data_IF_021421716460
#
_entry.id   IF_021421716460
#
_cell.length_a   1.000
_cell.length_b   1.000
_cell.length_c   1.000
_cell.angle_alpha   90.00
_cell.angle_beta   90.00
_cell.angle_gamma   90.00
#
_symmetry.space_group_name_H-M   'P 1'
#
loop_
_entity.id
_entity.type
_entity.pdbx_description
1 polymer ?
#
# COMPACT_ATOMS: atom_id res chain seq x y z
N UNK A 1 -25.31 12.43 -10.63
CA UNK A 1 -24.64 12.86 -11.78
C UNK A 1 -23.70 11.75 -11.94
N UNK A 2 -24.48 10.13 -12.34
CA UNK A 2 -24.30 9.15 -12.96
C UNK A 2 -23.01 9.08 -13.24
N UNK A 3 -21.79 9.28 -12.73
CA UNK A 3 -20.42 8.24 -12.72
C UNK A 3 -19.60 8.62 -11.67
N UNK A 4 -20.11 7.31 -11.24
CA UNK A 4 -18.77 6.76 -10.14
C UNK A 4 -17.22 6.31 -10.29
N UNK A 5 -16.70 7.54 -11.10
CA UNK A 5 -15.18 6.94 -11.56
C UNK A 5 -14.07 6.89 -10.28
N UNK A 6 -13.86 6.18 -10.06
CA UNK A 6 -12.87 6.10 -9.15
C UNK A 6 -11.77 6.02 -9.88
N UNK A 7 -10.70 7.03 -9.87
CA UNK A 7 -9.23 6.22 -10.68
C UNK A 7 -7.89 5.87 -9.54
N UNK A 8 -7.51 4.87 -9.73
CA UNK A 8 -6.60 4.35 -9.18
C UNK A 8 -5.21 4.80 -9.05
N UNK A 9 -4.54 5.55 -8.11
CA UNK A 9 -3.26 5.57 -7.72
C UNK A 9 -1.87 4.65 -7.97
N UNK A 10 -1.25 4.74 -8.69
CA UNK A 10 -0.34 3.57 -8.56
C UNK A 10 1.02 3.89 -8.53
N UNK A 11 1.65 3.61 -7.27
CA UNK A 11 3.23 3.74 -7.22
C UNK A 11 3.91 2.19 -8.19
N UNK A 12 4.85 2.68 -8.88
CA UNK A 12 5.36 1.99 -9.83
C UNK A 12 6.80 2.69 -10.65
N UNK A 13 8.16 1.84 -10.57
CA UNK A 13 8.73 2.86 -10.95
C UNK A 13 8.91 3.15 -12.41
N UNK A 14 9.19 4.82 -12.42
CA UNK A 14 9.23 5.32 -13.64
C UNK A 14 8.02 6.31 -13.75
N UNK A 15 7.07 6.10 -13.03
CA UNK A 15 5.90 6.73 -13.75
C UNK A 15 5.34 7.42 -11.51
N UNK A 16 5.04 8.89 -12.41
CA UNK A 16 4.51 9.29 -10.80
C UNK A 16 3.17 9.31 -10.85
N UNK A 17 2.93 8.95 -9.56
CA UNK A 17 1.56 8.93 -8.72
C UNK A 17 0.55 9.76 -8.57
N UNK A 18 -0.67 9.97 -9.45
CA UNK A 18 -1.51 11.10 -9.76
C UNK A 18 -2.44 10.49 -8.77
N UNK A 19 -2.78 11.47 -8.12
CA UNK A 19 -4.14 11.91 -7.35
C UNK A 19 -5.06 12.55 -7.71
N UNK A 20 -6.73 11.99 -8.08
CA UNK A 20 -7.24 12.82 -9.06
C UNK A 20 -8.07 13.72 -8.13
N UNK A 21 -8.73 15.12 -7.93
CA UNK A 21 -9.00 15.98 -7.04
C UNK A 21 -11.05 15.33 -7.20
N UNK A 22 -11.30 15.96 -6.15
CA UNK A 22 -12.63 15.88 -6.41
C UNK A 22 -13.41 14.52 -6.04
N UNK A 23 -12.19 13.59 -5.29
CA UNK A 23 -12.37 12.70 -4.87
C UNK A 23 -12.87 12.10 -3.37
N UNK A 24 -14.14 11.41 -2.84
CA UNK A 24 -14.58 10.81 -1.46
C UNK A 24 -13.44 10.15 -1.19
N UNK A 25 -13.45 8.74 -2.34
CA UNK A 25 -12.54 7.34 -2.46
C UNK A 25 -11.23 7.50 -3.07
N UNK A 26 -9.73 6.78 -2.39
CA UNK A 26 -9.21 6.48 -2.87
C UNK A 26 -8.61 5.25 -2.96
N UNK A 27 -8.40 4.74 -3.87
CA UNK A 27 -7.72 3.32 -4.20
C UNK A 27 -6.50 3.40 -5.04
N UNK A 28 -5.07 2.86 -3.54
CA UNK A 28 -4.13 3.16 -3.97
C UNK A 28 -3.53 2.00 -3.93
N UNK A 29 -1.98 1.44 -4.83
CA UNK A 29 -1.75 0.49 -5.33
C UNK A 29 -0.57 0.91 -5.30
N UNK A 30 0.66 -0.20 -4.73
CA UNK A 30 2.01 -0.41 -4.22
C UNK A 30 2.57 -1.30 -5.42
N UNK A 31 3.01 -1.17 -6.25
CA UNK A 31 3.05 -2.13 -7.21
C UNK A 31 4.49 -3.00 -7.33
N UNK A 32 5.88 -1.40 -7.37
CA UNK A 32 6.73 -2.15 -7.65
C UNK A 32 6.79 -2.28 -8.95
N UNK A 33 8.56 -3.25 -9.28
CA UNK A 33 8.59 -3.83 -10.49
C UNK A 33 8.22 -5.29 -10.32
N UNK A 34 8.63 -6.28 -11.46
CA UNK A 34 8.47 -7.67 -11.40
C UNK A 34 9.95 -7.99 -11.30
N UNK A 35 10.77 -7.63 -11.07
CA UNK A 35 12.48 -7.93 -10.71
C UNK A 35 12.72 -8.65 -9.63
N UNK A 36 12.00 -8.40 -8.45
CA UNK A 36 11.52 -9.24 -7.67
C UNK A 36 11.03 -11.24 -7.41
N UNK A 37 11.26 -11.71 -7.13
CA UNK A 37 11.16 -13.22 -7.55
C UNK A 37 10.67 -13.87 -6.47
N UNK A 38 11.91 -13.19 -4.80
CA UNK A 38 11.49 -13.79 -3.70
C UNK A 38 10.29 -13.27 -2.88
N UNK A 39 9.02 -14.08 -2.15
CA UNK A 39 8.48 -12.86 -1.63
C UNK A 39 8.10 -13.49 0.20
N UNK A 40 8.94 -13.54 0.39
CA UNK A 40 8.70 -13.88 1.99
C UNK A 40 9.44 -13.36 2.86
N UNK A 41 10.34 -11.96 2.26
CA UNK A 41 10.84 -11.45 3.13
C UNK A 41 11.53 -9.55 1.87
N UNK A 42 11.20 -8.92 3.11
CA UNK A 42 12.12 -7.52 2.00
C UNK A 42 12.86 -7.74 1.43
N UNK A 43 12.52 -7.76 0.45
CA UNK A 43 14.45 -7.55 -0.56
C UNK A 43 14.66 -6.23 -0.74
N UNK A 44 13.91 -5.23 -1.14
CA UNK A 44 14.23 -4.12 -1.35
C UNK A 44 13.26 -2.51 -0.39
N UNK A 45 14.03 -1.39 -0.04
CA UNK A 45 13.63 -0.89 0.62
C UNK A 45 12.89 0.32 -0.29
N UNK A 46 11.59 0.88 0.34
CA UNK A 46 11.03 1.73 -0.62
C UNK A 46 10.89 3.12 0.02
N UNK A 47 11.67 2.95 0.70
CA UNK A 47 11.02 4.57 1.65
C UNK A 47 11.04 6.25 0.72
N UNK A 48 11.70 6.43 -0.04
CA UNK A 48 11.20 7.62 -1.03
C UNK A 48 9.31 7.15 -1.38
N UNK A 49 9.01 6.18 -2.56
CA UNK A 49 7.66 5.97 -2.36
C UNK A 49 6.68 5.90 -1.09
N UNK A 50 7.43 5.54 0.06
CA UNK A 50 6.65 5.66 1.32
C UNK A 50 6.48 6.84 2.17
N UNK A 51 7.60 7.81 1.55
CA UNK A 51 7.50 9.39 2.03
C UNK A 51 6.85 10.07 1.33
N UNK A 52 6.65 9.87 -0.02
CA UNK A 52 5.81 10.35 -1.21
C UNK A 52 4.39 9.96 -0.42
N UNK A 53 4.03 8.44 -0.29
CA UNK A 53 3.02 8.22 -0.17
C UNK A 53 1.94 9.23 1.50
N UNK A 54 2.93 8.97 2.23
CA UNK A 54 2.49 9.99 3.40
C UNK A 54 2.69 10.81 3.36
N UNK A 55 3.08 11.69 2.58
CA UNK A 55 3.18 13.36 2.52
C UNK A 55 1.71 13.42 1.87
N UNK A 56 1.51 12.95 0.37
CA UNK A 56 -0.37 12.96 0.02
C UNK A 56 -0.91 12.14 0.35
N UNK A 57 -1.01 11.00 1.51
CA UNK A 57 -1.99 10.97 2.41
C UNK A 57 -2.46 11.62 3.52
N UNK A 58 -1.32 12.78 4.29
CA UNK A 58 -1.21 13.35 4.92
C UNK A 58 -1.89 15.01 4.76
N UNK A 59 -1.87 15.28 3.27
CA UNK A 59 -2.73 16.07 2.75
C UNK A 59 -4.43 15.65 2.22
N UNK A 60 -4.62 14.60 2.06
CA UNK A 60 -6.15 14.54 1.78
C UNK A 60 -6.98 14.12 2.79
N UNK A 61 -6.18 13.55 4.29
CA UNK A 61 -6.68 13.63 5.15
C UNK A 61 -6.77 15.14 5.77
N UNK A 62 -6.55 15.82 5.16
CA UNK A 62 -7.24 17.57 6.04
C UNK A 62 -8.28 17.85 4.77
N UNK A 63 -8.62 16.95 3.88
CA UNK A 63 -9.56 17.94 2.60
C UNK A 63 -10.86 17.05 3.43
N UNK A 64 -12.03 17.94 3.60
CA UNK A 64 -13.26 17.29 4.19
C UNK A 64 -13.69 16.88 3.45
N UNK A 65 -14.59 15.80 3.64
CA UNK A 65 -15.25 14.85 3.28
C UNK A 65 -14.69 13.25 2.27
N UNK A 66 -13.48 13.53 2.43
CA UNK A 66 -12.72 11.89 2.10
C UNK A 66 -13.20 10.74 3.42
N UNK A 67 -13.60 9.60 2.51
CA UNK A 67 -14.62 8.95 3.17
C UNK A 67 -13.44 7.54 3.38
N UNK A 68 -13.09 7.16 2.05
CA UNK A 68 -11.87 5.77 2.36
C UNK A 68 -10.39 6.38 1.29
N UNK A 69 -9.50 5.87 2.16
CA UNK A 69 -8.24 6.03 1.19
C UNK A 69 -8.07 3.74 1.94
N UNK A 70 -8.23 3.31 0.67
CA UNK A 70 -7.91 2.19 0.55
C UNK A 70 -6.40 1.96 -0.57
N UNK A 71 -5.31 1.33 0.61
CA UNK A 71 -4.24 1.53 0.37
C UNK A 71 -3.57 -0.47 0.28
N UNK A 72 -3.53 -1.04 -1.15
CA UNK A 72 -3.33 -2.28 -1.37
C UNK A 72 -1.79 -2.23 -1.47
N UNK A 73 -0.75 -3.58 -1.11
CA UNK A 73 0.13 -3.47 -1.24
C UNK A 73 0.74 -4.82 -2.07
N UNK A 74 0.80 -5.21 -2.98
CA UNK A 74 1.75 -6.16 -3.93
C UNK A 74 2.93 -6.45 -3.61
N UNK A 75 3.50 -8.03 -3.54
CA UNK A 75 4.91 -8.61 -2.73
C UNK A 75 5.42 -7.73 -3.83
N UNK A 76 5.68 -7.76 -5.44
CA UNK A 76 6.56 -7.04 -6.32
C UNK A 76 7.21 -5.86 -5.64
N UNK A 77 6.17 -4.67 -4.90
CA UNK A 77 6.66 -3.80 -4.35
C UNK A 77 8.14 -3.98 -3.64
N UNK A 78 7.87 -4.49 -2.05
CA UNK A 78 9.44 -4.50 -1.47
C UNK A 78 9.82 -6.46 -1.20
N UNK A 79 9.08 -7.34 -1.64
CA UNK A 79 9.57 -8.33 -2.04
C UNK A 79 8.68 -9.35 -0.73
N UNK A 80 7.89 -8.46 0.41
CA UNK A 80 6.87 -9.24 1.35
C UNK A 80 5.65 -8.40 1.86
N UNK A 81 4.74 -8.31 0.91
CA UNK A 81 3.64 -7.56 1.32
C UNK A 81 2.88 -7.75 2.06
N UNK A 82 2.90 -8.68 3.69
CA UNK A 82 2.86 -8.40 4.68
C UNK A 82 3.44 -7.79 5.35
N UNK A 83 4.81 -7.29 5.44
CA UNK A 83 5.57 -7.15 5.96
C UNK A 83 5.99 -4.95 5.72
N UNK A 84 5.48 -5.03 4.68
CA UNK A 84 5.57 -3.56 3.92
C UNK A 84 4.06 -2.84 4.15
N UNK A 85 3.09 -3.65 4.29
CA UNK A 85 1.41 -3.51 5.10
C UNK A 85 2.00 -2.72 6.37
N UNK A 86 2.80 -3.85 7.18
CA UNK A 86 3.16 -3.54 8.56
C UNK A 86 3.54 -2.22 8.73
N UNK A 87 4.66 -1.95 7.52
CA UNK A 87 5.70 -0.68 7.46
C UNK A 87 4.69 0.66 7.30
N UNK A 88 3.45 0.45 6.59
CA UNK A 88 2.48 1.74 6.63
C UNK A 88 1.70 1.90 7.38
N UNK A 89 1.35 0.61 8.21
CA UNK A 89 0.77 0.92 9.50
C UNK A 89 1.59 1.43 10.37
N UNK A 90 2.70 1.14 10.80
CA UNK A 90 3.73 2.04 11.38
C UNK A 90 3.68 3.38 11.46
N UNK A 91 3.79 4.09 10.07
CA UNK A 91 4.19 5.05 9.94
C UNK A 91 2.86 5.90 10.11
N UNK A 92 1.76 5.63 10.30
CA UNK A 92 0.02 6.32 11.00
C UNK A 92 -0.07 5.64 12.60
N UNK A 93 0.86 4.61 12.91
CA UNK A 93 0.56 4.31 14.76
C UNK A 93 -0.52 3.45 14.52
N UNK A 94 -1.11 2.37 13.70
CA UNK A 94 -2.14 1.50 13.59
C UNK A 94 -1.22 0.06 13.96
N UNK A 95 -2.05 -0.88 14.52
CA UNK A 95 -2.21 -1.67 14.88
C UNK A 95 -1.39 -3.01 13.69
N UNK A 96 -0.26 -3.68 13.77
CA UNK A 96 0.29 -4.48 13.22
C UNK A 96 0.60 -5.89 13.84
N UNK A 97 0.48 -6.59 12.89
CA UNK A 97 0.81 -8.15 12.93
C UNK A 97 2.30 -8.33 13.06
N UNK A 98 2.90 -9.20 13.83
CA UNK A 98 4.30 -9.69 13.25
C UNK A 98 4.31 -11.16 12.99
N UNK A 99 4.93 -11.39 11.79
CA UNK A 99 4.61 -12.08 10.70
C UNK A 99 6.31 -13.08 11.44
N UNK A 100 6.39 -13.58 12.44
CA UNK A 100 7.72 -14.52 12.54
C UNK A 100 7.26 -15.84 12.31
N UNK A 101 6.31 -16.50 11.82
CA UNK A 101 6.21 -17.98 11.59
C UNK A 101 5.25 -18.19 10.33
N UNK A 102 6.20 -18.68 9.34
CA UNK A 102 5.06 -19.23 8.46
C UNK A 102 4.37 -20.67 8.46
N UNK A 103 2.37 -19.83 8.44
CA UNK A 103 2.10 -21.28 8.37
C UNK A 103 2.11 -22.19 7.30
N UNK A 104 2.10 -23.20 7.40
CA UNK A 104 2.07 -24.75 6.48
C UNK A 104 0.69 -24.85 6.12
N UNK A 105 0.43 -25.58 5.08
CA UNK A 105 -0.99 -25.85 5.11
C UNK A 105 -1.34 -26.98 6.10
N UNK A 106 -0.67 -27.54 6.99
CA UNK A 106 -1.29 -28.62 8.24
C UNK A 106 -1.51 -27.62 9.40
N UNK A 107 -1.34 -26.72 9.59
CA UNK A 107 -1.48 -25.81 10.76
C UNK A 107 -2.89 -25.68 10.63
N UNK A 108 -3.52 -26.07 9.20
CA UNK A 108 -5.36 -25.20 9.22
C UNK A 108 -5.82 -26.59 8.59
N UNK A 109 -5.19 -27.54 9.19
CA UNK A 109 -6.09 -29.36 9.47
C UNK A 109 -6.63 -30.01 10.58
N UNK A 110 -6.16 -28.64 11.78
CA UNK A 110 -7.06 -28.87 13.12
C UNK A 110 -8.13 -28.19 13.18
#
# INVERSE_FOLDING_TARGET
DGKKIILGTTYKPGIIPYYMDNQTDYYIRLIGDREITVFNRVQREQKNSLQDLRKNIEKLMKIPNIYEIFIIVNNHFAGFAPESANELKKLWGLSYHQFNTQKSLVDFLK
#
